data_IF_425690674310
#
_entry.id   IF_425690674310
#
_cell.length_a   1.000
_cell.length_b   1.000
_cell.length_c   1.000
_cell.angle_alpha   90.00
_cell.angle_beta   90.00
_cell.angle_gamma   90.00
#
_symmetry.space_group_name_H-M   'P 1'
#
loop_
_entity.id
_entity.type
_entity.pdbx_description
1 polymer ?
#
# COMPACT_ATOMS: atom_id res chain seq x y z
N UNK A 1 23.41 -45.68 -10.49
CA UNK A 1 23.26 -44.59 -9.53
C UNK A 1 22.42 -45.34 -8.10
N UNK A 2 22.88 -44.75 -7.01
CA UNK A 2 23.13 -44.61 -5.71
C UNK A 2 21.58 -44.40 -5.28
N UNK A 3 20.69 -45.21 -4.77
CA UNK A 3 19.56 -45.07 -4.37
C UNK A 3 19.86 -44.88 -2.71
N UNK A 4 18.67 -44.15 -2.04
CA UNK A 4 18.67 -44.16 -0.66
C UNK A 4 18.24 -45.49 -0.45
N UNK A 5 18.81 -45.38 1.00
CA UNK A 5 18.67 -46.80 2.01
C UNK A 5 16.92 -46.69 1.82
N UNK A 6 16.48 -47.55 2.73
CA UNK A 6 15.07 -48.26 2.73
C UNK A 6 14.44 -47.17 3.95
N UNK A 7 15.22 -47.00 4.89
CA UNK A 7 14.78 -45.89 6.38
C UNK A 7 14.59 -44.74 5.38
N UNK A 8 16.10 -44.52 5.21
CA UNK A 8 16.26 -42.79 4.13
C UNK A 8 14.81 -42.64 3.18
N UNK A 9 14.33 -43.41 2.38
CA UNK A 9 13.32 -43.43 1.20
C UNK A 9 12.16 -42.92 2.02
N UNK A 10 11.84 -43.71 3.56
CA UNK A 10 10.39 -44.19 3.96
C UNK A 10 10.32 -42.52 5.17
N UNK A 11 11.96 -42.19 5.29
CA UNK A 11 11.65 -41.13 5.97
C UNK A 11 11.58 -39.80 5.08
N UNK A 12 12.40 -39.82 4.08
CA UNK A 12 11.98 -38.88 2.91
C UNK A 12 10.64 -38.63 2.50
N UNK A 13 10.04 -39.85 2.48
CA UNK A 13 8.41 -39.84 1.95
C UNK A 13 7.82 -39.45 2.88
N UNK A 14 7.66 -39.25 4.06
CA UNK A 14 7.19 -38.67 5.27
C UNK A 14 7.13 -37.75 5.42
N UNK A 15 8.42 -36.89 5.18
CA UNK A 15 8.71 -35.80 5.00
C UNK A 15 7.76 -34.48 4.42
N UNK A 16 7.63 -35.70 2.98
CA UNK A 16 7.35 -34.82 2.02
C UNK A 16 6.18 -34.74 2.26
N UNK A 17 4.97 -35.98 2.62
CA UNK A 17 3.84 -36.10 2.88
C UNK A 17 3.53 -34.21 3.67
N UNK A 18 4.51 -34.31 5.23
CA UNK A 18 4.01 -33.69 5.74
C UNK A 18 3.76 -31.86 5.25
N UNK A 19 5.12 -32.13 4.28
CA UNK A 19 5.28 -30.89 3.58
C UNK A 19 4.33 -30.40 2.94
N UNK A 20 3.30 -31.34 2.25
CA UNK A 20 2.06 -31.26 1.19
C UNK A 20 0.97 -31.34 2.03
N UNK A 21 1.40 -31.48 3.51
CA UNK A 21 0.01 -30.95 4.18
C UNK A 21 0.07 -29.81 4.76
N UNK A 22 1.12 -29.46 5.36
CA UNK A 22 1.32 -28.13 5.80
C UNK A 22 0.97 -27.04 4.48
N UNK A 23 1.54 -27.17 3.79
CA UNK A 23 1.66 -25.81 2.49
C UNK A 23 0.10 -25.79 2.28
N UNK A 24 -0.55 -27.27 2.18
CA UNK A 24 -2.64 -27.17 1.87
C UNK A 24 -3.04 -26.54 3.09
N UNK A 25 -2.45 -26.87 4.24
CA UNK A 25 -2.69 -26.04 6.03
C UNK A 25 -2.89 -24.49 5.78
N UNK A 26 -1.44 -24.05 5.23
CA UNK A 26 -1.28 -22.56 4.96
C UNK A 26 -1.85 -21.96 3.85
N UNK A 27 -2.03 -22.80 2.78
CA UNK A 27 -2.82 -22.13 1.84
C UNK A 27 -4.81 -22.06 1.92
N UNK A 28 -5.03 -22.79 3.00
CA UNK A 28 -6.59 -22.46 3.39
C UNK A 28 -6.24 -21.70 4.42
N UNK A 29 -5.23 -21.24 5.16
CA UNK A 29 -5.55 -20.33 6.30
C UNK A 29 -5.68 -18.81 5.53
N UNK A 30 -4.25 -18.58 4.42
CA UNK A 30 -4.22 -17.48 3.79
C UNK A 30 -5.61 -17.50 2.82
N UNK A 31 -5.92 -18.01 2.34
CA UNK A 31 -7.21 -18.07 1.54
C UNK A 31 -8.77 -17.22 2.48
N UNK A 32 -8.91 -17.72 3.34
CA UNK A 32 -9.58 -17.26 5.07
C UNK A 32 -9.36 -15.88 4.82
N UNK A 33 -7.89 -15.82 5.64
CA UNK A 33 -7.69 -14.56 5.72
C UNK A 33 -7.85 -13.46 5.12
N UNK A 34 -7.76 -14.05 3.42
CA UNK A 34 -7.53 -13.02 2.18
C UNK A 34 -9.29 -12.55 2.53
N UNK A 35 -10.22 -13.64 2.45
CA UNK A 35 -11.56 -13.34 2.44
C UNK A 35 -12.19 -12.29 2.73
N UNK A 36 -11.53 -12.75 4.79
CA UNK A 36 -11.73 -12.01 5.41
C UNK A 36 -11.68 -10.44 5.66
N UNK A 37 -10.47 -9.92 4.97
CA UNK A 37 -10.01 -9.07 4.56
C UNK A 37 -10.86 -8.57 3.41
N UNK A 38 -10.95 -9.07 2.66
CA UNK A 38 -12.02 -8.30 1.56
C UNK A 38 -13.24 -7.97 2.12
N UNK A 39 -14.00 -8.61 3.19
CA UNK A 39 -15.29 -8.90 3.89
C UNK A 39 -14.96 -7.79 4.49
N UNK A 40 -14.32 -7.18 4.99
CA UNK A 40 -14.05 -6.50 6.19
C UNK A 40 -13.94 -4.76 4.81
N UNK A 41 -12.87 -4.91 3.94
CA UNK A 41 -12.71 -3.82 3.31
C UNK A 41 -14.31 -3.42 2.07
N UNK A 42 -14.55 -4.27 2.36
CA UNK A 42 -15.68 -3.89 1.41
C UNK A 42 -16.58 -3.01 2.34
N UNK A 43 -16.72 -3.01 3.49
CA UNK A 43 -17.49 -2.48 4.53
C UNK A 43 -17.20 -0.29 4.54
N UNK A 44 -16.02 -0.85 4.13
CA UNK A 44 -15.07 0.46 3.62
C UNK A 44 -15.50 1.30 2.92
N UNK A 45 -16.08 2.58 2.74
CA UNK A 45 -16.99 3.24 1.47
C UNK A 45 -16.44 5.02 1.47
N UNK A 46 -15.74 5.42 0.34
CA UNK A 46 -15.47 6.84 0.45
C UNK A 46 -16.85 7.46 0.87
N UNK A 47 -16.93 8.10 2.16
CA UNK A 47 -18.11 8.91 2.33
C UNK A 47 -17.66 10.08 2.47
N UNK A 48 -16.65 10.40 2.73
CA UNK A 48 -15.96 12.33 2.79
C UNK A 48 -15.56 12.83 1.77
N UNK A 49 -15.83 14.17 1.37
CA UNK A 49 -14.71 14.60 0.27
C UNK A 49 -13.57 15.27 0.85
N UNK A 50 -13.61 15.35 2.14
CA UNK A 50 -12.19 16.10 3.43
C UNK A 50 -12.64 15.65 4.51
N UNK A 51 -11.40 14.87 5.07
CA UNK A 51 -11.59 15.17 6.37
C UNK A 51 -11.25 16.13 7.00
N UNK A 52 -10.29 16.94 6.55
CA UNK A 52 -9.87 18.04 7.02
C UNK A 52 -8.74 17.84 7.70
N UNK A 53 -7.98 15.99 7.61
CA UNK A 53 -7.11 15.86 9.03
C UNK A 53 -5.62 17.21 8.51
N UNK A 54 -5.28 17.47 10.04
CA UNK A 54 -4.23 18.55 9.98
C UNK A 54 -2.77 17.59 10.16
N UNK A 55 -3.22 16.50 10.27
CA UNK A 55 -1.93 15.86 10.95
C UNK A 55 -1.48 15.46 9.90
N UNK A 56 -1.63 14.72 9.00
CA UNK A 56 -1.33 13.80 8.24
C UNK A 56 -0.50 12.69 8.29
N UNK A 57 0.32 11.60 7.54
CA UNK A 57 1.28 10.75 7.62
C UNK A 57 3.17 11.41 7.30
N UNK A 58 4.07 11.11 7.89
CA UNK A 58 4.97 11.45 7.06
C UNK A 58 5.88 10.67 6.67
N UNK A 59 6.49 10.09 5.09
CA UNK A 59 6.40 9.02 4.96
C UNK A 59 8.68 9.51 4.95
N UNK A 60 9.19 8.58 5.44
CA UNK A 60 10.81 9.00 4.96
C UNK A 60 11.11 8.16 4.22
N UNK A 61 12.01 8.95 3.29
CA UNK A 61 13.09 7.76 2.52
C UNK A 61 13.69 6.42 2.68
N UNK A 62 13.97 6.36 4.15
CA UNK A 62 14.66 5.52 4.66
C UNK A 62 13.60 4.05 4.78
N UNK A 63 12.72 4.86 4.53
CA UNK A 63 11.17 3.36 5.27
C UNK A 63 11.26 2.06 4.27
N UNK A 64 11.67 2.63 2.45
CA UNK A 64 11.88 1.93 1.56
C UNK A 64 13.11 1.04 1.09
N UNK A 65 13.70 1.44 2.24
CA UNK A 65 15.43 0.88 2.05
C UNK A 65 15.09 -1.03 2.44
N UNK A 66 14.58 -1.45 2.74
CA UNK A 66 14.13 -3.18 3.32
C UNK A 66 13.60 -3.92 1.90
N UNK A 67 12.97 -2.26 0.79
CA UNK A 67 11.52 -3.11 0.17
C UNK A 67 11.93 -2.69 -1.24
N UNK A 68 13.48 -1.43 -1.54
CA UNK A 68 14.06 -1.51 -2.30
C UNK A 68 13.19 -0.60 -3.87
N UNK A 69 11.93 0.00 -2.74
CA UNK A 69 10.89 1.12 -3.60
C UNK A 69 11.98 2.05 -3.26
N UNK A 70 11.58 3.38 -4.27
CA UNK A 70 11.71 4.68 -4.35
C UNK A 70 10.89 5.22 -3.40
N UNK A 71 11.22 6.92 -3.19
CA UNK A 71 10.29 7.25 -2.35
C UNK A 71 8.99 8.17 -3.27
N UNK A 72 9.30 7.90 -4.59
CA UNK A 72 8.41 8.42 -5.21
C UNK A 72 7.36 7.86 -5.84
N UNK A 73 8.25 6.06 -6.11
CA UNK A 73 6.93 5.22 -6.19
C UNK A 73 6.08 4.87 -4.89
N UNK A 74 6.46 5.08 -3.55
CA UNK A 74 5.56 5.22 -2.18
C UNK A 74 4.60 5.77 -2.61
N UNK A 75 5.00 7.12 -2.54
CA UNK A 75 4.02 8.70 -2.69
C UNK A 75 2.71 8.42 -3.84
N UNK A 76 3.25 7.44 -5.24
CA UNK A 76 2.49 7.84 -5.86
C UNK A 76 0.76 7.69 -5.30
N UNK A 77 0.02 8.43 -6.16
CA UNK A 77 -1.33 8.14 -5.53
C UNK A 77 -1.79 8.63 -4.56
N UNK A 78 -0.77 9.32 -4.10
CA UNK A 78 -1.10 10.07 -2.58
C UNK A 78 -1.61 11.64 -2.77
N UNK A 79 -2.47 12.49 -1.58
CA UNK A 79 -2.37 13.85 -2.11
C UNK A 79 -1.24 14.58 -1.03
N UNK A 80 -0.49 15.00 -1.41
CA UNK A 80 0.24 15.86 -0.82
C UNK A 80 0.13 16.68 0.46
N UNK A 81 0.84 17.11 1.73
CA UNK A 81 -0.34 18.22 2.58
C UNK A 81 0.76 18.93 2.68
N UNK A 82 2.07 19.45 1.82
CA UNK A 82 2.85 20.41 2.20
C UNK A 82 3.51 20.59 0.43
N UNK A 83 3.85 22.01 0.59
CA UNK A 83 4.23 22.53 -1.07
C UNK A 83 6.00 21.65 -0.91
N UNK A 84 5.84 20.57 -2.07
CA UNK A 84 7.46 20.07 -2.38
C UNK A 84 8.08 21.19 -2.83
N UNK A 85 9.30 21.54 -2.48
CA UNK A 85 10.33 21.94 -3.03
C UNK A 85 11.49 21.51 -3.74
N UNK A 86 12.06 22.05 -4.67
CA UNK A 86 13.27 21.47 -4.77
C UNK A 86 14.72 22.49 -4.55
N UNK A 87 15.85 21.78 -4.76
CA UNK A 87 17.03 22.26 -4.09
C UNK A 87 16.89 24.20 -4.52
N UNK A 88 16.29 24.44 -5.51
CA UNK A 88 16.09 25.69 -6.04
C UNK A 88 15.56 26.52 -5.72
N UNK A 89 14.34 25.91 -4.58
CA UNK A 89 13.48 26.52 -4.03
C UNK A 89 12.02 26.49 -4.88
N UNK A 90 11.87 25.97 -5.68
CA UNK A 90 11.02 25.82 -7.20
C UNK A 90 9.93 24.61 -6.61
N UNK A 91 8.86 25.01 -6.94
CA UNK A 91 7.66 24.08 -6.20
C UNK A 91 7.23 23.27 -7.00
N UNK A 92 7.60 21.92 -7.09
CA UNK A 92 7.39 20.93 -7.49
C UNK A 92 5.82 20.28 -7.79
N UNK A 93 5.85 20.28 -6.36
CA UNK A 93 4.22 19.47 -6.00
C UNK A 93 3.58 21.00 -4.83
N UNK A 94 2.27 21.31 -5.54
CA UNK A 94 1.81 21.95 -4.70
C UNK A 94 0.59 20.88 -3.39
N UNK A 95 0.97 21.49 -2.18
CA UNK A 95 -0.55 21.38 -1.28
C UNK A 95 -1.93 21.14 -2.04
N UNK A 96 -1.98 19.87 -1.75
CA UNK A 96 -3.23 19.14 -1.85
C UNK A 96 -3.45 18.50 -3.66
N UNK A 97 -2.32 18.35 -3.87
CA UNK A 97 -2.12 17.94 -5.34
C UNK A 97 -1.95 16.50 -5.44
N UNK A 98 -2.69 16.19 -6.14
CA UNK A 98 -2.14 14.19 -6.02
C UNK A 98 -1.17 14.24 -6.63
N UNK A 99 0.06 13.26 -6.53
CA UNK A 99 1.29 12.79 -7.09
C UNK A 99 0.83 11.57 -7.64
N UNK A 100 1.11 12.12 -9.18
CA UNK A 100 1.05 11.39 -10.18
C UNK A 100 2.70 10.76 -11.03
N UNK A 101 2.49 10.26 -11.96
CA UNK A 101 3.74 9.60 -12.96
C UNK A 101 4.58 10.40 -12.89
N UNK A 102 4.30 11.95 -13.62
CA UNK A 102 5.55 13.22 -13.60
C UNK A 102 5.64 13.70 -12.73
N UNK A 103 5.11 13.91 -11.21
CA UNK A 103 5.28 14.04 -10.07
C UNK A 103 6.36 12.83 -9.29
N UNK A 104 6.10 11.90 -9.61
CA UNK A 104 7.07 10.76 -9.05
C UNK A 104 8.27 10.61 -9.33
N UNK A 105 8.51 10.95 -10.88
CA UNK A 105 9.99 11.05 -10.87
C UNK A 105 10.44 12.16 -10.71
N UNK A 106 9.55 13.64 -10.79
CA UNK A 106 10.65 14.43 -10.38
C UNK A 106 11.06 14.37 -8.64
N UNK A 107 10.06 13.27 -7.66
CA UNK A 107 10.57 13.46 -6.93
C UNK A 107 11.27 12.38 -5.92
N UNK A 108 11.45 11.73 -6.88
CA UNK A 108 12.81 10.75 -7.09
C UNK A 108 14.15 11.11 -7.26
N UNK A 109 13.87 12.19 -8.58
CA UNK A 109 15.12 13.24 -8.77
C UNK A 109 15.82 13.48 -7.48
N UNK A 110 14.55 14.50 -6.92
CA UNK A 110 14.80 15.30 -5.75
C UNK A 110 15.10 14.19 -4.61
N UNK A 111 14.35 13.56 -4.17
CA UNK A 111 15.13 12.48 -3.13
C UNK A 111 14.89 12.97 -2.27
N UNK A 112 14.03 13.75 -1.56
CA UNK A 112 13.48 14.25 -0.47
C UNK A 112 13.61 13.53 0.84
N UNK A 113 14.11 14.16 1.71
CA UNK A 113 14.52 12.89 3.38
C UNK A 113 12.97 12.81 3.95
N UNK A 114 12.43 13.27 4.10
CA UNK A 114 10.15 12.95 4.30
C UNK A 114 9.44 14.02 3.25
N UNK A 115 8.25 13.31 3.34
CA UNK A 115 7.48 13.71 2.94
C UNK A 115 6.00 13.70 3.99
N UNK A 116 5.16 14.72 3.94
CA UNK A 116 3.87 14.55 4.35
C UNK A 116 2.77 14.75 3.39
N UNK A 117 2.11 13.53 4.00
CA UNK A 117 1.04 13.28 3.10
C UNK A 117 -0.16 13.04 3.81
N UNK A 118 -1.40 12.97 3.17
CA UNK A 118 -2.50 12.67 3.65
C UNK A 118 -2.86 11.01 3.68
N UNK A 119 -3.35 10.08 4.25
CA UNK A 119 -3.18 8.91 4.44
C UNK A 119 -4.23 8.13 5.59
N UNK A 120 -4.73 7.10 4.65
CA UNK A 120 -6.02 6.25 5.47
C UNK A 120 -5.79 6.15 6.96
N UNK A 121 -4.58 6.05 7.06
CA UNK A 121 -3.82 5.57 8.69
C UNK A 121 -4.54 7.13 9.65
N UNK A 122 -4.22 8.01 9.30
CA UNK A 122 -4.79 9.41 10.34
C UNK A 122 -6.07 10.20 9.40
N UNK A 123 -7.08 9.30 8.90
CA UNK A 123 -8.04 9.76 8.39
C UNK A 123 -8.70 9.95 9.10
N UNK A 124 -9.67 11.16 9.72
CA UNK A 124 -10.09 11.80 10.47
C UNK A 124 -11.59 11.39 10.55
N UNK A 125 -12.08 10.77 8.87
CA UNK A 125 -13.60 10.34 8.84
C UNK A 125 -14.47 9.38 9.64
N UNK A 126 -15.55 9.70 10.59
CA UNK A 126 -16.08 8.97 11.65
C UNK A 126 -16.27 7.64 10.87
N UNK A 127 -16.98 7.63 9.93
CA UNK A 127 -17.73 6.45 9.48
C UNK A 127 -16.80 5.82 7.91
N UNK A 128 -15.81 5.22 7.11
CA UNK A 128 -15.44 5.06 6.29
C UNK A 128 -14.16 5.97 6.02
N UNK A 129 -14.00 6.50 5.10
CA UNK A 129 -12.71 7.40 4.25
C UNK A 129 -13.16 8.41 3.82
N UNK A 130 -12.00 9.65 3.77
CA UNK A 130 -12.74 10.36 2.66
C UNK A 130 -11.87 10.36 1.54
N UNK A 131 -11.86 11.19 0.33
CA UNK A 131 -11.72 10.86 -0.95
C UNK A 131 -9.64 11.13 -0.60
N UNK A 132 -9.65 12.70 -0.30
CA UNK A 132 -8.78 13.17 -0.25
C UNK A 132 -7.35 12.14 -0.01
N UNK A 133 -7.67 11.29 1.56
CA UNK A 133 -6.63 10.59 2.42
C UNK A 133 -6.74 9.35 1.60
N UNK A 134 -7.91 8.80 0.67
CA UNK A 134 -8.24 7.79 0.47
C UNK A 134 -6.64 7.74 -0.94
N UNK A 135 -6.96 8.86 -2.20
CA UNK A 135 -5.82 9.44 -3.00
C UNK A 135 -6.89 8.73 -4.38
N UNK A 136 -5.67 8.23 -4.88
CA UNK A 136 -6.38 8.18 -6.92
C UNK A 136 -7.09 7.04 -6.72
N UNK A 137 -8.03 7.11 -7.29
CA UNK A 137 -8.62 5.44 -8.22
C UNK A 137 -7.90 4.84 -9.39
N UNK A 138 -7.38 3.99 -8.38
CA UNK A 138 -5.91 2.96 -9.85
C UNK A 138 -6.74 2.62 -11.05
N UNK A 139 -7.72 2.55 -11.69
CA UNK A 139 -8.44 2.13 -12.83
C UNK A 139 -8.36 3.92 -13.66
N UNK A 140 -9.02 4.94 -12.95
CA UNK A 140 -8.96 6.32 -13.71
C UNK A 140 -8.08 7.00 -13.66
N UNK A 141 -7.34 7.16 -12.14
CA UNK A 141 -5.78 7.95 -12.41
C UNK A 141 -6.28 9.20 -12.00
N UNK A 142 -7.39 9.36 -11.50
CA UNK A 142 -7.94 10.78 -11.17
C UNK A 142 -8.17 10.30 -9.46
N UNK A 143 -8.48 11.83 -8.49
CA UNK A 143 -8.84 11.56 -6.94
C UNK A 143 -10.59 10.59 -7.18
N UNK A 144 -10.66 9.65 -6.10
CA UNK A 144 -11.46 8.49 -6.36
C UNK A 144 -12.74 9.61 -5.89
N UNK A 145 -13.64 8.81 -6.12
CA UNK A 145 -15.06 9.60 -5.90
C UNK A 145 -15.73 9.15 -4.79
N UNK A 146 -16.54 10.22 -4.33
CA UNK A 146 -17.57 10.09 -2.96
C UNK A 146 -18.40 8.52 -3.40
N UNK A 147 -18.17 7.27 -2.41
CA UNK A 147 -19.68 6.26 -2.90
C UNK A 147 -18.74 5.09 -3.26
N UNK A 148 -17.45 4.97 -3.79
CA UNK A 148 -16.51 4.25 -4.11
C UNK A 148 -15.96 3.52 -3.09
N UNK A 149 -16.20 1.79 -3.03
CA UNK A 149 -15.83 0.97 -1.99
C UNK A 149 -14.26 1.25 -1.82
N UNK A 150 -13.78 1.03 -0.98
CA UNK A 150 -12.32 1.36 -0.67
C UNK A 150 -11.73 -0.65 -0.90
N UNK A 151 -12.18 -1.43 -1.61
CA UNK A 151 -11.88 -2.40 -1.34
C UNK A 151 -10.89 -2.45 -2.37
N UNK A 152 -10.73 -1.94 -2.97
CA UNK A 152 -9.18 -2.47 -4.18
C UNK A 152 -7.61 -1.81 -3.58
N UNK A 153 -8.49 -1.65 -3.39
CA UNK A 153 -7.07 -0.74 -2.42
C UNK A 153 -6.57 -1.06 -1.30
N UNK A 154 -7.24 -1.70 -0.62
CA UNK A 154 -6.34 -2.25 0.27
C UNK A 154 -6.31 -3.88 0.18
N UNK A 155 -6.48 -4.56 -0.82
CA UNK A 155 -6.11 -5.62 -1.49
C UNK A 155 -4.55 -5.88 -2.12
#
# INVERSE_FOLDING_TARGET
KEGLAPLEYFISTHGARKGLVDTALRTAEAGYLTRRLVDVAQDVVVKVEDCKDKEGYIMHTDDGKFTGETIGRRLRGRVIMEDLKDAEGNVVNKKGQIIDKKAMALIDKINPSKVKIRSLVTCKAIDGVCRVCYGWDLSTKELVEVGEPXXXXFV
#
